data_IF_430121274071
#
_entry.id   IF_430121274071
#
_cell.length_a   1.000
_cell.length_b   1.000
_cell.length_c   1.000
_cell.angle_alpha   90.00
_cell.angle_beta   90.00
_cell.angle_gamma   90.00
#
_symmetry.space_group_name_H-M   'P 1'
#
loop_
_entity.id
_entity.type
_entity.pdbx_description
1 polymer ?
#
# COMPACT_ATOMS: atom_id res chain seq x y z
N UNK A 1 10.81 0.82 -13.20
CA UNK A 1 11.36 1.77 -12.45
C UNK A 1 10.09 1.15 -10.90
N UNK A 2 10.89 1.15 -9.80
CA UNK A 2 10.08 0.14 -9.17
C UNK A 2 10.05 1.79 -8.20
N UNK A 3 8.66 1.98 -7.64
CA UNK A 3 8.03 2.84 -6.52
C UNK A 3 7.73 2.65 -5.54
N UNK A 4 8.25 2.59 -4.63
CA UNK A 4 8.15 2.08 -2.59
C UNK A 4 7.52 3.75 -2.28
N UNK A 5 6.17 3.09 -1.83
CA UNK A 5 4.93 4.65 -1.07
C UNK A 5 5.00 3.76 0.25
N UNK A 6 5.21 4.76 1.24
CA UNK A 6 4.96 4.78 2.57
C UNK A 6 3.88 5.55 2.96
N UNK A 7 2.95 5.07 3.74
CA UNK A 7 2.20 5.99 4.32
C UNK A 7 1.71 5.57 5.60
N UNK A 8 1.10 6.45 6.66
CA UNK A 8 1.09 6.40 8.58
C UNK A 8 -0.69 5.35 8.73
N UNK A 9 -0.08 4.48 8.64
CA UNK A 9 -0.84 2.52 8.91
C UNK A 9 -1.88 3.66 10.15
N UNK A 10 -0.87 4.00 11.22
CA UNK A 10 -1.43 3.87 12.54
C UNK A 10 -1.93 5.25 13.90
N UNK A 11 -1.92 6.49 12.40
CA UNK A 11 -2.51 7.42 12.87
C UNK A 11 -4.34 7.78 12.55
N UNK A 12 -4.48 6.83 11.65
CA UNK A 12 -6.05 6.53 11.21
C UNK A 12 -5.98 6.17 9.67
N UNK A 13 -6.99 4.98 10.37
CA UNK A 13 -7.31 3.67 9.16
C UNK A 13 -8.54 4.83 8.09
N UNK A 14 -8.69 5.91 8.08
CA UNK A 14 -9.07 6.74 7.91
C UNK A 14 -8.89 6.82 6.35
N UNK A 15 -7.05 7.23 6.27
CA UNK A 15 -6.44 7.35 5.34
C UNK A 15 -6.44 6.29 3.92
N UNK A 16 -6.75 5.30 4.18
CA UNK A 16 -6.53 3.57 3.43
C UNK A 16 -7.55 4.52 1.99
N UNK A 17 -8.43 4.79 1.92
CA UNK A 17 -8.96 5.56 0.06
C UNK A 17 -8.21 6.17 -0.13
N UNK A 18 -7.33 7.11 0.17
CA UNK A 18 -6.71 8.18 -0.05
C UNK A 18 -5.37 7.17 -0.72
N UNK A 19 -4.89 6.30 -0.12
CA UNK A 19 -3.23 5.59 -0.54
C UNK A 19 -4.04 4.44 -1.42
N UNK A 20 -5.19 3.78 -1.61
CA UNK A 20 -5.80 3.19 -2.67
C UNK A 20 -5.94 4.22 -3.89
N UNK A 21 -5.81 5.36 -3.96
CA UNK A 21 -5.63 6.54 -5.18
C UNK A 21 -4.68 7.16 -5.31
N UNK A 22 -3.49 6.80 -4.67
CA UNK A 22 -2.22 7.34 -4.67
C UNK A 22 -1.77 6.21 -5.01
N UNK A 23 -1.88 4.89 -4.85
CA UNK A 23 -0.99 3.51 -5.41
C UNK A 23 -1.34 3.26 -6.63
N UNK A 24 -3.30 3.61 -6.95
CA UNK A 24 -3.18 3.21 -8.60
C UNK A 24 -2.62 4.55 -9.32
N UNK A 25 -2.57 5.60 -8.75
CA UNK A 25 -1.85 6.61 -9.78
C UNK A 25 -0.20 6.16 -10.21
N UNK A 26 0.40 5.85 -9.33
CA UNK A 26 1.51 5.76 -9.31
C UNK A 26 2.26 4.33 -9.92
N UNK A 27 0.71 3.55 -10.12
CA UNK A 27 1.10 1.68 -11.01
C UNK A 27 1.16 2.87 -12.20
N UNK A 28 0.37 3.27 -12.92
CA UNK A 28 0.88 3.72 -14.00
C UNK A 28 1.92 4.38 -14.73
N UNK A 29 3.00 4.56 -13.63
CA UNK A 29 4.53 5.05 -13.72
C UNK A 29 5.43 4.30 -13.58
N UNK A 30 5.17 2.98 -12.76
CA UNK A 30 5.80 2.02 -12.41
C UNK A 30 5.65 0.92 -11.79
N UNK A 31 6.12 -0.11 -10.93
CA UNK A 31 5.93 -1.16 -10.43
C UNK A 31 5.69 -0.78 -8.93
N UNK A 32 4.44 -0.64 -8.05
CA UNK A 32 4.68 -0.08 -7.27
C UNK A 32 5.30 -1.46 -5.74
N UNK A 33 6.17 -1.25 -4.88
CA UNK A 33 6.60 -2.56 -4.16
C UNK A 33 5.46 -2.19 -2.88
N UNK A 34 4.83 -1.92 -2.37
CA UNK A 34 4.40 -1.30 -1.21
C UNK A 34 2.60 -1.71 -1.37
N UNK A 35 1.60 -1.74 -1.95
CA UNK A 35 0.43 -2.19 -2.84
C UNK A 35 -0.44 -2.68 -1.70
N UNK A 36 0.35 -3.49 -0.26
CA UNK A 36 -0.78 -3.88 0.79
C UNK A 36 -0.72 -2.72 1.68
N UNK A 37 0.33 -1.41 1.63
CA UNK A 37 -0.24 -0.61 2.60
C UNK A 37 -1.95 0.45 2.50
N UNK A 38 -1.72 0.03 1.44
CA UNK A 38 -3.70 0.58 0.89
C UNK A 38 -4.26 -0.78 1.41
N UNK A 39 -4.03 -1.88 1.55
CA UNK A 39 -5.28 -2.78 1.86
C UNK A 39 -5.75 -2.68 3.44
N UNK A 40 -6.52 -2.32 4.10
CA UNK A 40 -7.42 -2.55 5.36
C UNK A 40 -6.56 -3.38 5.93
N UNK A 41 -6.37 -4.90 5.89
CA UNK A 41 -5.73 -6.01 6.14
C UNK A 41 -4.13 -5.81 5.64
N UNK A 42 -3.69 -5.99 6.99
CA UNK A 42 -1.98 -6.38 7.09
C UNK A 42 -2.32 -7.67 7.18
N UNK A 43 -2.42 -8.24 5.85
CA UNK A 43 -1.65 -9.62 5.98
C UNK A 43 -0.26 -9.69 5.45
N UNK A 44 -0.08 -9.69 7.00
CA UNK A 44 1.23 -10.22 7.29
C UNK A 44 1.75 -11.73 6.52
N UNK A 45 2.25 -11.73 5.95
CA UNK A 45 2.74 -13.01 5.47
C UNK A 45 3.12 -14.06 5.89
N UNK A 46 2.36 -14.58 6.48
CA UNK A 46 2.27 -16.05 7.26
C UNK A 46 2.76 -16.85 6.47
N UNK A 47 4.18 -16.96 6.27
CA UNK A 47 5.45 -17.59 5.58
C UNK A 47 4.61 -19.06 6.35
N UNK A 48 3.42 -20.07 5.56
CA UNK A 48 3.45 -21.38 5.67
C UNK A 48 4.54 -21.87 5.85
N UNK A 49 4.38 -22.98 7.44
CA UNK A 49 5.49 -24.04 7.55
C UNK A 49 5.89 -24.73 6.70
#
# INVERSE_FOLDING_TARGET
MHIYFCGSIRGGRQDVDIYQKIVRKLKTFGEVLTEHVSHSELRFGLGDC
#
